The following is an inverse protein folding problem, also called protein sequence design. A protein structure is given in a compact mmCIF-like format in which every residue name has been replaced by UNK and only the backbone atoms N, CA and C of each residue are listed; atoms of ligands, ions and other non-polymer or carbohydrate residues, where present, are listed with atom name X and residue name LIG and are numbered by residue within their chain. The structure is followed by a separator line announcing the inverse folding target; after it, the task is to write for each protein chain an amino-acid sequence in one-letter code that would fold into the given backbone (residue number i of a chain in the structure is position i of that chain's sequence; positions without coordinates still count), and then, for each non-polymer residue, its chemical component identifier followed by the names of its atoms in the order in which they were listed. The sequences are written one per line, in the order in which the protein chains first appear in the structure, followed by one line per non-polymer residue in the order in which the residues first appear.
data_IF_133623995506
#
_entry.id   IF_133623995506
#
_cell.length_a   1.000
_cell.length_b   1.000
_cell.length_c   1.000
_cell.angle_alpha   90.00
_cell.angle_beta   90.00
_cell.angle_gamma   90.00
#
_symmetry.space_group_name_H-M   'P 1'
#
loop_
_entity.id
_entity.type
_entity.pdbx_description
1 polymer ?
#
# COMPACT_ATOMS: atom_id res chain seq x y z
N UNK A 1 -18.63 -8.20 10.73
CA UNK A 1 -17.48 -8.40 9.97
C UNK A 1 -16.29 -7.69 10.33
N UNK A 2 -14.88 -7.72 10.65
CA UNK A 2 -14.38 -6.45 10.79
C UNK A 2 -14.31 -5.48 9.92
N UNK A 3 -13.88 -3.78 9.96
CA UNK A 3 -13.79 -3.21 9.21
C UNK A 3 -12.93 -3.42 8.20
N UNK A 4 -13.12 -3.49 6.63
CA UNK A 4 -12.40 -3.35 5.38
C UNK A 4 -11.61 -2.74 5.31
N UNK A 5 -9.92 -3.12 5.16
CA UNK A 5 -9.09 -1.75 4.55
C UNK A 5 -9.59 -1.18 2.98
N UNK A 6 -10.04 -1.88 2.30
CA UNK A 6 -10.63 -1.29 1.12
C UNK A 6 -12.24 -1.66 0.99
N UNK A 7 -13.06 -0.56 1.55
CA UNK A 7 -14.44 -0.71 1.15
C UNK A 7 -15.34 -0.75 -0.02
N UNK A 8 -16.12 -1.85 -0.15
CA UNK A 8 -16.70 -2.49 -1.55
C UNK A 8 -15.83 -3.25 -2.39
N UNK A 9 -14.67 -3.18 -2.60
CA UNK A 9 -13.39 -3.52 -3.27
C UNK A 9 -13.63 -5.67 -3.53
N UNK A 10 -13.63 -5.80 -4.99
CA UNK A 10 -13.11 -7.35 -4.79
C UNK A 10 -11.92 -7.66 -4.23
N UNK A 11 -11.25 -7.22 -3.77
CA UNK A 11 -10.03 -7.36 -2.75
C UNK A 11 -10.46 -8.03 -1.67
N UNK A 12 -10.26 -9.01 -1.28
CA UNK A 12 -10.14 -9.47 0.02
C UNK A 12 -9.11 -9.38 0.84
N UNK A 13 -9.09 -9.30 2.34
CA UNK A 13 -7.93 -8.75 2.79
C UNK A 13 -6.83 -9.54 2.64
N UNK A 14 -6.46 -10.89 2.66
CA UNK A 14 -5.93 -11.67 2.08
C UNK A 14 -5.60 -11.23 0.67
N UNK A 15 -5.77 -10.88 -0.15
CA UNK A 15 -5.06 -10.78 -2.23
C UNK A 15 -4.15 -9.28 -1.81
N UNK A 16 -4.54 -8.62 -0.69
CA UNK A 16 -3.89 -7.04 -0.48
C UNK A 16 -2.81 -7.30 0.49
N UNK A 17 -2.77 -8.61 1.17
CA UNK A 17 -1.45 -8.74 1.88
C UNK A 17 -0.92 -9.52 1.16
N UNK A 18 -1.51 -10.50 0.08
CA UNK A 18 -0.71 -10.79 -0.90
C UNK A 18 0.37 -9.97 -1.88
N UNK A 19 -0.11 -9.19 -2.56
CA UNK A 19 -0.08 -8.41 -3.41
C UNK A 19 0.79 -7.56 -2.75
N UNK A 20 0.83 -7.29 -1.50
CA UNK A 20 1.94 -6.45 -0.89
C UNK A 20 3.33 -6.87 -0.38
N UNK A 21 2.89 -7.94 -0.30
CA UNK A 21 4.10 -8.88 0.62
C UNK A 21 4.97 -9.07 -0.70
N UNK A 22 4.26 -9.43 -1.48
CA UNK A 22 5.17 -10.21 -2.56
C UNK A 22 5.79 -8.70 -3.42
N UNK A 23 5.26 -7.86 -3.52
CA UNK A 23 6.09 -6.34 -3.90
C UNK A 23 7.34 -5.63 -2.59
N UNK A 24 6.67 -5.91 -1.92
CA UNK A 24 7.34 -5.32 -0.76
C UNK A 24 8.43 -6.14 -0.10
N UNK A 25 8.18 -7.66 0.67
CA UNK A 25 9.39 -8.50 0.58
C UNK A 25 9.85 -9.30 -0.48
N UNK A 26 8.97 -9.35 -1.58
CA UNK A 26 9.74 -10.56 -2.13
C UNK A 26 10.48 -9.94 -3.87
N UNK A 27 10.02 -8.47 -4.02
CA UNK A 27 10.55 -7.47 -4.80
C UNK A 27 9.97 -7.75 -6.12
N UNK A 28 8.95 -7.92 -6.12
CA UNK A 28 7.80 -8.72 -7.61
C UNK A 28 7.62 -7.18 -7.93
N UNK A 29 7.54 -6.54 -8.92
CA UNK A 29 7.14 -5.58 -9.41
C UNK A 29 5.20 -5.66 -9.94
N UNK A 30 4.62 -4.63 -9.72
CA UNK A 30 3.02 -4.91 -10.44
C UNK A 30 2.91 -5.72 -11.82
N UNK A 31 3.65 -5.50 -12.27
CA UNK A 31 3.23 -5.23 -14.26
C UNK A 31 3.72 -6.90 -14.07
N UNK A 32 4.68 -7.46 -13.46
CA UNK A 32 4.97 -9.03 -13.05
C UNK A 32 3.71 -9.91 -12.30
N UNK A 33 3.02 -9.26 -11.76
CA UNK A 33 2.49 -9.83 -10.74
C UNK A 33 0.67 -9.67 -11.56
N UNK A 34 0.56 -8.64 -12.09
CA UNK A 34 -0.36 -8.66 -13.32
C UNK A 34 -0.40 -10.01 -14.39
N UNK A 35 0.91 -9.65 -15.00
CA UNK A 35 1.32 -11.30 -15.68
C UNK A 35 0.67 -12.49 -15.09
N UNK A 36 0.93 -12.88 -13.84
CA UNK A 36 0.78 -13.88 -13.19
C UNK A 36 -0.89 -14.08 -12.74
N UNK A 37 -1.61 -13.45 -12.15
CA UNK A 37 -3.15 -13.08 -12.43
C UNK A 37 -3.50 -13.44 -13.36
N UNK A 38 -3.37 -12.77 -15.32
CA UNK A 38 -3.62 -13.00 -16.13
C UNK A 38 -3.39 -14.50 -16.29
N UNK A 39 -2.47 -15.63 -15.74
CA UNK A 39 -2.42 -16.72 -15.82
C UNK A 39 -3.12 -17.53 -14.95
N UNK A 40 -4.06 -17.12 -14.11
CA UNK A 40 -4.80 -17.58 -13.04
C UNK A 40 -6.02 -17.37 -13.92
N UNK A 41 -5.90 -16.35 -14.62
CA UNK A 41 -7.43 -16.13 -15.32
C UNK A 41 -8.08 -15.03 -14.51
N UNK A 42 -7.31 -14.24 -13.83
CA UNK A 42 -7.63 -13.11 -13.05
C UNK A 42 -7.30 -11.85 -13.64
N UNK A 43 -8.52 -10.97 -14.26
CA UNK A 43 -7.94 -9.52 -14.69
C UNK A 43 -7.77 -8.56 -13.59
N UNK A 44 -6.50 -8.46 -13.01
CA UNK A 44 -6.20 -7.66 -12.07
C UNK A 44 -5.41 -6.71 -12.60
N UNK A 45 -5.16 -5.13 -13.00
CA UNK A 45 -4.45 -4.27 -13.22
C UNK A 45 -3.41 -3.86 -12.36
N UNK A 46 -2.00 -3.26 -13.13
CA UNK A 46 -1.87 -2.80 -12.63
C UNK A 46 -1.60 -1.32 -11.58
N UNK A 47 -3.33 -0.28 -12.36
CA UNK A 47 -3.27 0.39 -11.42
C UNK A 47 -4.54 0.43 -10.61
N UNK A 48 -5.50 -0.62 -10.64
CA UNK A 48 -5.96 -1.29 -8.91
C UNK A 48 -5.10 -1.64 -7.73
N UNK A 49 -4.01 -2.66 -8.59
CA UNK A 49 -3.17 -3.17 -7.36
C UNK A 49 -2.55 -1.82 -6.42
N UNK A 50 -1.76 -0.88 -7.65
CA UNK A 50 -1.07 0.68 -6.77
C UNK A 50 -2.08 1.32 -6.23
N UNK A 51 -3.18 1.13 -6.51
CA UNK A 51 -4.61 2.01 -5.71
C UNK A 51 -4.91 1.51 -4.44
N UNK A 52 -4.75 -0.29 -4.05
CA UNK A 52 -4.95 -0.89 -3.20
C UNK A 52 -3.64 -0.32 -2.46
N UNK A 53 -2.59 -0.45 -2.49
CA UNK A 53 -1.20 -0.02 -2.03
C UNK A 53 -1.18 1.23 -1.37
N UNK A 54 -1.83 1.96 -2.37
CA UNK A 54 -2.32 3.24 -1.43
C UNK A 54 -3.04 3.73 -0.31
N UNK A 55 -3.75 2.68 -0.30
CA UNK A 55 -4.68 2.56 0.65
C UNK A 55 -4.47 2.14 1.89
N UNK A 56 -3.39 1.04 1.85
CA UNK A 56 -2.98 0.25 2.73
C UNK A 56 -1.72 1.38 3.43
N UNK A 57 -1.31 1.93 2.74
CA UNK A 57 0.04 3.13 2.75
C UNK A 57 -0.73 4.19 3.71
N UNK A 58 -1.90 5.09 3.51
CA UNK A 58 -2.56 5.81 4.30
C UNK A 58 -3.11 5.19 5.64
N UNK A 59 -3.67 3.93 5.73
CA UNK A 59 -3.72 2.98 7.24
C UNK A 59 -2.60 3.31 7.60
N UNK A 60 -1.73 2.49 7.45
CA UNK A 60 -0.44 2.38 8.01
C UNK A 60 0.40 3.66 8.59
N UNK A 61 -0.06 4.91 8.26
CA UNK A 61 0.63 6.14 8.61
C UNK A 61 0.53 6.62 9.99
N UNK A 62 -0.11 6.18 10.87
CA UNK A 62 -0.48 6.47 12.10
C UNK A 62 0.16 5.47 12.58
N UNK A 63 0.76 4.30 12.07
CA UNK A 63 1.72 3.45 12.81
C UNK A 63 3.02 3.82 12.56
N UNK A 64 3.08 3.97 11.59
CA UNK A 64 5.03 4.88 10.92
C UNK A 64 5.57 5.46 12.06
N UNK A 65 4.44 6.61 12.13
CA UNK A 65 4.29 7.59 12.85
C UNK A 65 5.29 7.64 14.52
N UNK A 66 4.54 6.40 15.29
CA UNK A 66 4.60 5.79 15.99
C UNK A 66 6.54 5.44 15.87
N UNK A 67 6.71 4.45 15.16
CA UNK A 67 7.86 3.89 15.22
C UNK A 67 8.91 5.05 14.68
N UNK A 68 8.36 5.77 13.77
CA UNK A 68 9.96 6.50 13.85
C UNK A 68 10.11 7.43 14.83
N UNK A 69 9.01 7.91 15.65
CA UNK A 69 8.97 8.53 17.44
C UNK A 69 10.21 7.75 17.57
N UNK A 70 9.81 6.51 17.99
CA UNK A 70 10.32 5.50 18.74
C UNK A 70 12.42 5.15 17.98
N UNK A 71 12.26 5.73 16.99
CA UNK A 71 13.10 4.75 16.39
C UNK A 71 14.65 6.32 16.16
N UNK A 72 14.06 7.56 16.60
CA UNK A 72 14.80 8.80 16.66
C UNK A 72 13.84 9.73 17.58
N UNK A 73 13.89 9.37 18.85
CA UNK A 73 13.27 10.36 19.60
C UNK A 73 13.93 11.95 19.10
N UNK A 74 12.63 12.35 18.67
CA UNK A 74 13.50 14.43 18.37
C UNK A 74 13.06 14.51 16.89
N UNK A 75 12.29 13.62 15.87
CA UNK A 75 11.88 13.94 14.57
C UNK A 75 10.53 13.87 14.32
N UNK A 76 9.82 14.06 15.38
CA UNK A 76 8.10 13.83 15.49
C UNK A 76 7.71 15.34 14.87
N UNK A 77 8.40 16.38 14.14
CA UNK A 77 7.99 17.25 14.06
C UNK A 77 7.66 17.68 12.53
N UNK A 78 9.21 17.01 11.64
CA UNK A 78 9.23 17.32 10.37
C UNK A 78 8.92 16.05 9.22
N UNK A 79 8.48 15.20 9.41
CA UNK A 79 7.75 14.35 8.67
C UNK A 79 6.11 14.72 8.14
N UNK A 80 5.87 15.36 8.70
CA UNK A 80 4.46 16.32 8.33
C UNK A 80 4.22 15.86 6.79
N UNK A 81 3.18 15.55 6.44
CA UNK A 81 3.08 15.16 5.13
C UNK A 81 3.57 16.27 3.90
N UNK A 82 4.50 15.96 3.15
CA UNK A 82 4.91 16.95 2.15
C UNK A 82 3.49 17.60 1.67
N UNK A 83 3.65 19.03 2.25
CA UNK A 83 2.76 19.74 1.95
C UNK A 83 2.08 19.54 -0.48
N UNK A 84 0.75 19.78 0.10
CA UNK A 84 -0.30 19.19 -1.59
C UNK A 84 0.80 19.86 -2.80
N UNK A 85 1.50 20.79 -2.48
CA UNK A 85 2.20 21.57 -3.42
C UNK A 85 3.69 20.81 -4.23
N UNK A 86 4.44 20.09 -3.39
CA UNK A 86 5.85 19.05 -3.81
C UNK A 86 5.02 18.10 -5.07
N UNK A 87 4.32 17.69 -5.33
CA UNK A 87 3.94 16.76 -6.39
C UNK A 87 3.31 17.42 -7.60
N UNK A 88 3.44 18.41 -7.80
CA UNK A 88 2.73 19.30 -8.96
C UNK A 88 3.38 19.93 -9.73
N UNK A 89 4.79 19.53 -10.00
CA UNK A 89 5.50 19.75 -10.74
C UNK A 89 6.35 18.79 -11.79
#
# INVERSE_FOLDING_TARGET
MPPQLIPQGLATPGLVAYVLASKFVDGLPFYRQERIFERLGLDISRATMCGWALQVARACQPLVGLLYEKAAPGQSSTWTKPSSRSWAK
#
